data_IF_186612855236
#
_entry.id   IF_186612855236
#
_cell.length_a   1.000
_cell.length_b   1.000
_cell.length_c   1.000
_cell.angle_alpha   90.00
_cell.angle_beta   90.00
_cell.angle_gamma   90.00
#
_symmetry.space_group_name_H-M   'P 1'
#
loop_
_entity.id
_entity.type
_entity.pdbx_description
1 polymer ?
#
# COMPACT_ATOMS: atom_id res chain seq x y z
N UNK A 1 -0.51 9.31 -6.61
CA UNK A 1 0.45 9.02 -5.64
C UNK A 1 0.17 8.59 -4.96
N UNK A 2 0.90 6.73 -4.77
CA UNK A 2 0.76 5.92 -3.80
C UNK A 2 1.74 5.95 -2.60
N UNK A 3 1.86 5.56 -1.77
CA UNK A 3 2.99 5.30 -0.31
C UNK A 3 2.13 4.32 0.06
N UNK A 4 3.54 3.09 0.74
CA UNK A 4 2.98 1.93 1.23
C UNK A 4 4.36 1.63 2.30
N UNK A 5 3.88 0.33 3.48
CA UNK A 5 4.90 0.43 4.49
C UNK A 5 5.40 1.61 5.08
N UNK A 6 6.94 1.66 5.45
CA UNK A 6 7.56 2.58 6.48
C UNK A 6 7.75 4.19 5.84
N UNK A 7 7.25 4.30 4.58
CA UNK A 7 7.45 5.47 3.88
C UNK A 7 5.72 5.77 4.10
N UNK A 8 4.94 5.03 4.36
CA UNK A 8 3.31 5.71 4.83
C UNK A 8 2.65 6.03 6.27
N UNK A 9 2.13 6.65 6.99
CA UNK A 9 1.43 6.88 8.19
C UNK A 9 0.98 5.28 8.96
N UNK A 10 1.76 5.20 10.07
CA UNK A 10 1.63 3.66 10.75
C UNK A 10 -0.11 3.62 11.04
N UNK A 11 -0.76 2.32 10.57
CA UNK A 11 -2.11 2.29 10.46
C UNK A 11 -2.51 1.61 11.72
N UNK A 12 -1.31 1.09 12.47
CA UNK A 12 -1.56 0.49 13.88
C UNK A 12 -1.56 1.86 15.01
N UNK A 13 -1.61 3.17 15.16
CA UNK A 13 -1.01 4.37 15.54
C UNK A 13 -0.07 4.27 16.26
N UNK A 14 -0.02 4.77 17.42
CA UNK A 14 1.26 5.06 18.25
C UNK A 14 2.25 3.92 18.68
N UNK A 15 1.29 2.68 18.74
CA UNK A 15 1.81 1.42 19.59
C UNK A 15 1.98 0.15 18.44
N UNK A 16 2.97 -0.75 18.67
CA UNK A 16 3.13 -1.83 17.71
C UNK A 16 2.56 -2.93 18.25
N UNK A 17 1.38 -3.38 18.09
CA UNK A 17 0.78 -4.60 18.71
C UNK A 17 1.46 -6.23 18.70
N UNK A 18 2.03 -5.89 17.78
CA UNK A 18 2.87 -7.46 18.18
C UNK A 18 3.68 -7.27 16.35
N UNK A 19 4.43 -8.42 16.17
CA UNK A 19 5.12 -9.17 14.95
C UNK A 19 4.22 -9.25 13.58
N UNK A 20 5.13 -8.40 12.67
CA UNK A 20 4.24 -8.19 11.20
C UNK A 20 3.71 -6.97 11.33
N UNK A 21 2.66 -6.46 12.50
CA UNK A 21 1.78 -5.49 12.59
C UNK A 21 2.42 -4.19 11.06
N UNK A 22 4.07 -4.29 10.99
CA UNK A 22 4.13 -3.14 9.86
C UNK A 22 4.37 -3.68 8.31
N UNK A 23 5.01 -5.09 7.99
CA UNK A 23 5.08 -6.29 7.17
C UNK A 23 3.74 -6.32 6.54
N UNK A 24 2.66 -7.02 7.46
CA UNK A 24 0.90 -6.90 7.05
C UNK A 24 0.40 -6.15 6.35
N UNK A 25 0.34 -4.75 6.55
CA UNK A 25 -0.30 -3.83 6.18
C UNK A 25 0.73 -3.23 4.99
N UNK A 26 1.85 -3.41 4.94
CA UNK A 26 2.80 -2.84 3.80
C UNK A 26 2.45 -3.57 2.35
N UNK A 27 2.50 -4.73 3.21
CA UNK A 27 1.69 -6.12 1.70
C UNK A 27 0.53 -5.87 1.18
N UNK A 28 -0.51 -5.78 1.99
CA UNK A 28 -2.01 -5.38 1.84
C UNK A 28 -1.99 -4.13 1.15
N UNK A 29 -1.62 -2.48 1.38
CA UNK A 29 -1.46 -1.90 0.09
C UNK A 29 -1.11 -1.53 -0.22
N UNK A 30 0.33 -2.47 -0.57
CA UNK A 30 1.14 -2.49 -1.61
C UNK A 30 0.76 -3.31 -2.86
N UNK A 31 -0.10 -3.97 -2.49
CA UNK A 31 -0.75 -4.83 -3.43
C UNK A 31 -2.17 -4.18 -4.05
N UNK A 32 -2.66 -3.41 -3.17
CA UNK A 32 -3.65 -2.37 -3.67
C UNK A 32 -3.33 -1.36 -4.51
N UNK A 33 -2.16 -0.68 -4.04
CA UNK A 33 -1.62 0.56 -4.80
C UNK A 33 -1.17 -0.21 -6.05
N UNK A 34 -0.16 -1.38 -6.14
CA UNK A 34 -0.04 -2.00 -7.59
C UNK A 34 -1.38 -2.45 -8.28
N UNK A 35 -2.35 -3.18 -8.11
CA UNK A 35 -3.74 -3.08 -8.81
C UNK A 35 -3.95 -1.72 -9.02
N UNK A 36 -4.08 -0.65 -8.90
CA UNK A 36 -4.94 0.56 -9.12
C UNK A 36 -3.94 0.98 -10.10
N UNK A 37 -2.63 0.93 -9.84
CA UNK A 37 -1.74 1.54 -10.71
C UNK A 37 -1.24 0.74 -12.26
N UNK A 38 -1.92 -0.90 -12.02
CA UNK A 38 -1.92 -1.50 -13.11
C UNK A 38 -3.34 -1.14 -14.11
N UNK A 39 -4.24 -0.77 -13.67
CA UNK A 39 -5.41 -0.86 -13.52
C UNK A 39 -5.61 1.10 -14.57
N UNK A 40 -5.04 1.68 -13.83
CA UNK A 40 -4.40 3.13 -14.21
C UNK A 40 -3.80 3.09 -15.76
N UNK A 41 -2.90 2.50 -15.86
CA UNK A 41 -1.57 2.26 -16.76
C UNK A 41 -2.49 1.83 -18.08
N UNK A 42 -3.67 0.77 -17.58
CA UNK A 42 -4.30 0.10 -18.78
C UNK A 42 -5.09 0.86 -19.40
N UNK A 43 -5.67 2.08 -18.81
CA UNK A 43 -6.69 3.02 -19.14
C UNK A 43 -6.12 4.13 -19.99
N UNK A 44 -4.91 4.32 -19.97
CA UNK A 44 -4.10 5.21 -20.53
C UNK A 44 -3.39 5.00 -21.60
N UNK A 45 -3.19 4.09 -22.04
CA UNK A 45 -2.80 3.05 -23.18
C UNK A 45 -4.24 2.40 -24.03
N UNK A 46 -5.07 3.31 -23.55
CA UNK A 46 -6.35 2.97 -24.34
C UNK A 46 -6.92 4.84 -24.91
N UNK A 47 -6.34 5.59 -24.38
CA UNK A 47 -6.67 7.09 -24.96
C UNK A 47 -5.87 7.66 -25.65
#
# INVERSE_FOLDING_TARGET
>A
MYATGNCAAAVMGETYPGPGATIGPAMVFGYIAASEMAAVAARLKEA
#
